data_IF_456723110378
#
_entry.id   IF_456723110378
#
_cell.length_a   1.000
_cell.length_b   1.000
_cell.length_c   1.000
_cell.angle_alpha   90.00
_cell.angle_beta   90.00
_cell.angle_gamma   90.00
#
_symmetry.space_group_name_H-M   'P 1'
#
loop_
_entity.id
_entity.type
_entity.pdbx_description
1 polymer ?
#
# COMPACT_ATOMS: atom_id res chain seq x y z
N UNK A 1 41.68 -9.68 -35.60
CA UNK A 1 42.92 -10.52 -35.07
C UNK A 1 43.03 -10.05 -33.38
N UNK A 2 42.89 -11.15 -32.55
CA UNK A 2 43.70 -11.29 -31.49
C UNK A 2 43.28 -9.92 -30.22
N UNK A 3 42.58 -10.46 -29.29
CA UNK A 3 42.74 -10.82 -27.78
C UNK A 3 42.90 -9.62 -26.83
N UNK A 4 42.47 -9.52 -26.29
CA UNK A 4 42.71 -10.21 -24.78
C UNK A 4 41.34 -10.54 -23.50
N UNK A 5 41.33 -11.39 -23.04
CA UNK A 5 40.83 -11.51 -21.66
C UNK A 5 41.28 -11.60 -20.64
N UNK A 6 41.13 -11.03 -19.44
CA UNK A 6 41.37 -11.11 -17.94
C UNK A 6 40.26 -11.58 -17.19
N UNK A 7 39.58 -12.35 -16.88
CA UNK A 7 39.30 -12.95 -15.58
C UNK A 7 39.35 -12.70 -14.04
N UNK A 8 38.80 -12.18 -13.33
CA UNK A 8 39.58 -12.27 -11.73
C UNK A 8 38.37 -12.38 -11.45
N UNK A 9 38.16 -13.54 -10.92
CA UNK A 9 37.96 -14.02 -9.54
C UNK A 9 38.25 -13.95 -8.26
N UNK A 10 37.38 -13.25 -7.45
CA UNK A 10 37.38 -13.56 -5.67
C UNK A 10 36.11 -13.83 -5.43
N UNK A 11 36.23 -14.73 -4.50
CA UNK A 11 35.51 -14.88 -3.72
C UNK A 11 36.17 -14.44 -2.05
N UNK A 12 35.01 -13.98 -1.64
CA UNK A 12 35.31 -13.89 0.05
C UNK A 12 34.59 -14.41 0.69
N UNK A 13 34.37 -15.15 1.99
CA UNK A 13 34.07 -15.85 2.81
C UNK A 13 32.89 -15.14 3.72
N UNK A 14 31.79 -16.07 3.97
CA UNK A 14 31.16 -15.87 4.95
C UNK A 14 31.31 -16.55 6.27
N UNK A 15 30.99 -15.34 7.07
CA UNK A 15 31.30 -15.85 8.40
C UNK A 15 29.97 -15.34 9.09
N UNK A 16 29.11 -16.22 9.35
CA UNK A 16 27.91 -16.10 10.21
C UNK A 16 28.56 -16.23 11.90
N UNK A 17 28.07 -15.40 12.64
CA UNK A 17 28.26 -15.56 13.52
C UNK A 17 26.87 -15.21 14.64
N UNK A 18 26.54 -16.66 15.05
CA UNK A 18 25.02 -16.68 16.01
C UNK A 18 25.66 -16.65 17.53
N UNK A 19 24.94 -15.96 17.63
CA UNK A 19 24.23 -15.72 19.52
C UNK A 19 23.34 -14.93 19.36
N UNK A 20 22.02 -15.49 19.94
CA UNK A 20 21.93 -16.34 20.90
C UNK A 20 21.52 -15.71 21.94
N UNK A 21 20.57 -15.40 22.45
CA UNK A 21 19.61 -15.79 23.68
C UNK A 21 18.26 -15.02 24.13
N UNK A 22 17.09 -15.83 23.81
CA UNK A 22 16.11 -15.27 24.39
C UNK A 22 15.75 -15.13 25.83
N UNK A 23 14.68 -13.64 25.80
CA UNK A 23 14.15 -13.35 26.94
C UNK A 23 12.56 -13.58 27.20
N UNK A 24 11.97 -13.92 27.51
CA UNK A 24 9.98 -13.92 27.59
C UNK A 24 9.40 -12.65 27.80
N UNK A 25 8.71 -12.27 27.00
CA UNK A 25 7.38 -11.02 27.63
C UNK A 25 6.53 -12.11 28.04
N UNK A 26 5.79 -12.06 29.75
CA UNK A 26 4.02 -11.74 29.27
C UNK A 26 4.00 -10.85 31.25
N UNK A 27 3.55 -9.86 30.50
CA UNK A 27 2.24 -9.31 31.78
C UNK A 27 1.31 -9.56 31.37
N UNK A 28 0.47 -10.42 32.24
CA UNK A 28 -0.65 -10.29 32.10
C UNK A 28 -1.48 -9.07 32.83
N UNK A 29 -2.16 -8.15 31.98
CA UNK A 29 -3.03 -7.73 32.29
C UNK A 29 -4.31 -8.49 32.85
N UNK A 30 -5.67 -7.61 33.51
CA UNK A 30 -6.63 -8.05 33.58
C UNK A 30 -7.13 -6.98 34.16
N UNK A 31 -7.14 -5.86 33.69
CA UNK A 31 -8.24 -4.50 34.37
C UNK A 31 -9.40 -4.21 33.44
N UNK A 32 -10.62 -4.00 34.06
CA UNK A 32 -11.91 -3.42 34.10
C UNK A 32 -12.99 -4.23 33.26
N UNK A 33 -14.30 -3.66 33.81
CA UNK A 33 -15.36 -4.46 33.19
C UNK A 33 -15.64 -3.74 31.75
N UNK A 34 -16.10 -5.13 31.29
CA UNK A 34 -17.59 -4.59 30.08
C UNK A 34 -18.52 -4.03 30.18
N UNK A 35 -19.25 -3.00 29.78
CA UNK A 35 -20.13 -2.70 29.72
C UNK A 35 -21.39 -2.79 28.81
N UNK A 36 -22.82 -3.00 29.40
CA UNK A 36 -23.66 -3.67 28.64
C UNK A 36 -24.34 -2.74 27.44
N UNK A 37 -25.08 -3.00 26.06
CA UNK A 37 -25.47 -1.99 25.53
C UNK A 37 -27.14 -2.89 25.23
N UNK A 38 -27.87 -2.04 26.12
CA UNK A 38 -29.23 -1.87 26.19
C UNK A 38 -29.77 -1.58 24.62
N UNK A 39 -30.44 -2.15 23.26
CA UNK A 39 -30.92 -2.23 22.21
C UNK A 39 -32.35 -2.19 22.20
N UNK A 40 -33.01 -1.24 22.57
CA UNK A 40 -34.62 -1.49 22.43
C UNK A 40 -35.24 -0.11 20.62
N UNK A 41 -36.02 -0.82 20.29
CA UNK A 41 -36.92 0.04 19.38
C UNK A 41 -37.35 -1.29 18.20
N UNK A 42 -38.19 -1.59 18.46
CA UNK A 42 -39.56 -1.33 17.67
C UNK A 42 -40.35 -1.29 16.77
N UNK A 43 -40.47 -2.14 15.73
CA UNK A 43 -41.48 -1.50 14.96
C UNK A 43 -41.84 -0.98 13.65
N UNK A 44 -42.07 -1.09 12.42
CA UNK A 44 -43.11 -1.07 11.47
C UNK A 44 -44.03 -0.13 11.83
N UNK A 45 -44.94 0.84 10.78
CA UNK A 45 -46.02 0.15 9.45
C UNK A 45 -45.69 1.29 8.33
N UNK A 46 -46.25 0.34 7.03
CA UNK A 46 -46.55 0.34 5.90
C UNK A 46 -47.89 1.08 5.73
N UNK A 47 -47.81 2.34 4.84
CA UNK A 47 -48.81 2.24 3.30
C UNK A 47 -48.18 2.25 2.05
N UNK A 48 -48.68 1.70 1.43
CA UNK A 48 -48.68 2.20 0.37
C UNK A 48 -49.58 3.35 -0.54
N UNK A 49 -49.67 4.28 -1.23
CA UNK A 49 -50.68 3.97 -2.60
C UNK A 49 -50.36 4.75 -4.48
N UNK A 50 -51.02 4.36 -4.75
CA UNK A 50 -50.37 4.28 -6.45
C UNK A 50 -50.93 5.39 -7.15
N UNK A 51 -50.03 5.99 -8.12
CA UNK A 51 -50.55 6.78 -8.79
C UNK A 51 -50.34 8.22 -9.17
N UNK A 52 -49.66 8.72 -9.52
CA UNK A 52 -50.00 9.36 -10.94
C UNK A 52 -48.56 10.18 -11.53
N UNK A 53 -48.47 10.48 -13.07
CA UNK A 53 -47.56 11.02 -13.65
C UNK A 53 -48.05 12.65 -13.81
N UNK A 54 -47.07 13.42 -14.14
CA UNK A 54 -47.07 14.38 -14.55
C UNK A 54 -45.78 14.63 -15.96
N UNK A 55 -45.99 15.25 -16.86
CA UNK A 55 -44.95 15.81 -17.62
C UNK A 55 -43.77 16.39 -17.67
N UNK A 56 -42.79 16.47 -18.60
CA UNK A 56 -41.27 17.34 -18.57
C UNK A 56 -41.53 18.65 -18.35
N UNK A 57 -40.71 19.08 -17.27
CA UNK A 57 -40.56 20.28 -16.98
C UNK A 57 -38.39 20.39 -17.95
N UNK A 58 -38.06 21.25 -18.38
CA UNK A 58 -36.61 20.78 -18.48
C UNK A 58 -35.92 21.99 -17.28
N UNK A 59 -35.91 21.66 -16.18
CA UNK A 59 -34.43 22.02 -15.22
C UNK A 59 -32.88 22.07 -15.53
N UNK A 60 -32.29 22.93 -15.01
CA UNK A 60 -31.30 23.18 -15.84
C UNK A 60 -29.91 22.42 -15.56
N UNK A 61 -29.29 22.60 -17.16
CA UNK A 61 -27.70 22.48 -16.97
C UNK A 61 -27.01 22.51 -15.74
N UNK A 62 -26.87 21.01 -15.39
CA UNK A 62 -25.61 21.10 -14.07
C UNK A 62 -24.50 21.34 -14.90
N UNK A 63 -24.30 22.31 -14.31
CA UNK A 63 -22.77 22.68 -14.53
C UNK A 63 -21.61 21.32 -14.34
N UNK A 64 -20.88 20.96 -14.94
CA UNK A 64 -19.99 20.02 -14.28
C UNK A 64 -19.60 20.02 -13.12
N UNK A 65 -20.22 18.93 -12.04
CA UNK A 65 -19.19 18.68 -10.74
C UNK A 65 -18.15 19.02 -10.88
N UNK A 66 -17.88 19.95 -9.71
CA UNK A 66 -16.03 19.93 -10.03
C UNK A 66 -15.46 18.95 -9.46
N UNK A 67 -14.78 17.96 -10.39
CA UNK A 67 -14.38 16.91 -9.50
C UNK A 67 -13.54 17.16 -8.24
N UNK A 68 -13.79 16.31 -7.34
CA UNK A 68 -12.98 15.98 -5.93
C UNK A 68 -11.22 16.28 -7.04
N UNK A 69 -10.24 17.27 -6.11
CA UNK A 69 -9.21 17.41 -6.29
C UNK A 69 -8.08 15.68 -5.66
N UNK A 70 -7.94 15.62 -6.98
CA UNK A 70 -7.57 13.98 -6.96
C UNK A 70 -6.65 14.29 -5.29
N UNK A 71 -6.73 13.17 -4.52
CA UNK A 71 -6.28 13.34 -3.31
C UNK A 71 -4.63 12.93 -2.88
N UNK A 72 -3.87 11.97 -4.98
CA UNK A 72 -2.77 11.75 -4.74
C UNK A 72 -2.23 12.73 -5.85
N UNK A 73 -2.32 14.13 -5.73
CA UNK A 73 -1.71 14.97 -7.14
C UNK A 73 -2.13 14.75 -8.17
N UNK A 74 -1.28 14.48 -9.41
CA UNK A 74 -1.32 14.13 -10.92
C UNK A 74 -2.19 12.65 -10.68
N UNK A 75 -1.96 11.94 -10.23
CA UNK A 75 -2.30 10.22 -9.89
C UNK A 75 -3.56 9.46 -9.41
N UNK A 76 -4.44 8.63 -9.97
CA UNK A 76 -5.23 8.27 -9.44
C UNK A 76 -4.47 7.17 -8.58
N UNK A 77 -5.50 6.64 -7.38
CA UNK A 77 -5.29 5.32 -6.36
C UNK A 77 -4.63 4.45 -7.50
N UNK A 78 -5.50 3.94 -8.71
CA UNK A 78 -5.32 2.51 -9.72
C UNK A 78 -4.10 2.92 -10.20
N UNK A 79 -3.39 4.13 -10.92
CA UNK A 79 -2.11 4.46 -11.36
C UNK A 79 -1.11 4.19 -10.41
N UNK A 80 -0.96 4.54 -9.12
CA UNK A 80 -0.39 4.38 -8.13
C UNK A 80 0.07 2.99 -8.12
N UNK A 81 -0.86 2.41 -7.60
CA UNK A 81 -0.88 1.01 -7.27
C UNK A 81 -0.82 -0.16 -8.62
N UNK A 82 -0.74 0.00 -10.21
CA UNK A 82 -0.52 -0.46 -10.97
C UNK A 82 1.05 -0.46 -11.13
N UNK A 83 1.73 1.34 -11.09
CA UNK A 83 3.11 1.34 -11.55
C UNK A 83 3.76 1.04 -10.44
N UNK A 84 3.38 0.40 -9.24
CA UNK A 84 3.97 -0.46 -7.81
C UNK A 84 4.26 -1.63 -8.30
N UNK A 85 3.05 -2.57 -8.79
CA UNK A 85 2.68 -3.64 -9.06
C UNK A 85 3.59 -3.82 -9.98
N UNK A 86 4.14 -3.53 -11.38
CA UNK A 86 4.56 -4.01 -12.75
C UNK A 86 6.00 -3.83 -12.03
N UNK A 87 6.35 -2.74 -11.15
CA UNK A 87 7.96 -2.54 -11.06
C UNK A 87 8.64 -3.57 -10.07
N UNK A 88 7.80 -3.88 -9.06
CA UNK A 88 7.62 -5.54 -8.44
C UNK A 88 7.75 -6.53 -8.33
N UNK A 89 6.85 -6.94 -9.53
CA UNK A 89 6.07 -8.19 -9.65
C UNK A 89 7.02 -9.07 -10.03
N UNK A 90 7.87 -8.92 -11.37
CA UNK A 90 9.43 -10.01 -11.17
C UNK A 90 10.09 -10.15 -9.63
N UNK A 91 9.64 -9.34 -8.68
CA UNK A 91 11.09 -9.43 -7.58
C UNK A 91 9.93 -10.53 -6.48
N UNK A 92 8.69 -11.37 -6.87
CA UNK A 92 7.92 -12.21 -6.13
C UNK A 92 7.97 -13.75 -7.21
N UNK A 93 7.08 -14.70 -7.01
CA UNK A 93 7.06 -16.30 -7.48
C UNK A 93 6.07 -16.04 -8.44
N UNK A 94 5.93 -16.47 -9.55
CA UNK A 94 5.02 -16.61 -11.04
C UNK A 94 3.61 -16.53 -10.54
N UNK A 95 3.18 -17.05 -8.76
CA UNK A 95 2.31 -17.46 -8.30
C UNK A 95 1.31 -16.46 -7.32
N UNK A 96 2.26 -15.25 -7.56
CA UNK A 96 1.57 -13.95 -6.57
C UNK A 96 0.79 -13.52 -7.01
N UNK A 97 -0.40 -12.78 -6.04
CA UNK A 97 -1.70 -12.43 -5.96
C UNK A 97 -1.55 -11.27 -4.84
N UNK A 98 -2.14 -10.22 -5.34
CA UNK A 98 -1.38 -8.77 -5.37
C UNK A 98 -3.29 -8.14 -4.77
N UNK A 99 -3.37 -7.51 -3.94
CA UNK A 99 -4.49 -7.11 -2.72
C UNK A 99 -4.45 -5.47 -3.26
N UNK A 100 -5.29 -5.60 -4.32
CA UNK A 100 -5.15 -4.05 -5.17
C UNK A 100 -6.29 -3.12 -4.16
N UNK A 101 -7.20 -3.95 -3.53
CA UNK A 101 -8.21 -3.21 -2.85
C UNK A 101 -7.79 -2.77 -1.25
N UNK A 102 -6.90 -3.10 -0.57
CA UNK A 102 -6.32 -2.78 0.40
C UNK A 102 -5.00 -2.09 0.46
N UNK A 103 -4.30 -1.82 -0.85
CA UNK A 103 -3.58 -0.56 -0.64
C UNK A 103 -3.46 0.38 0.12
N UNK A 104 -2.12 0.47 0.69
CA UNK A 104 -2.48 1.68 1.40
C UNK A 104 -1.32 2.55 0.77
N UNK A 105 -1.69 3.87 0.41
CA UNK A 105 -1.14 5.17 -0.25
C UNK A 105 -1.05 6.28 0.81
N UNK A 106 0.00 6.42 1.23
CA UNK A 106 0.53 7.74 2.07
C UNK A 106 1.54 8.78 1.37
N UNK A 107 0.83 9.54 1.37
CA UNK A 107 1.80 11.27 1.44
C UNK A 107 2.92 11.11 2.24
N UNK A 108 4.83 11.08 1.27
CA UNK A 108 5.72 11.20 2.14
C UNK A 108 5.85 13.25 2.45
N UNK A 109 6.78 13.89 3.18
CA UNK A 109 7.21 14.78 3.85
C UNK A 109 8.34 14.78 2.71
N UNK A 110 9.10 14.14 2.24
CA UNK A 110 10.14 13.98 0.85
C UNK A 110 10.08 14.09 -0.50
N UNK A 111 10.75 14.18 -1.07
CA UNK A 111 10.34 13.44 -2.61
C UNK A 111 11.06 11.45 -2.92
N UNK A 112 10.57 11.09 -3.49
CA UNK A 112 9.14 11.34 -4.04
C UNK A 112 7.98 11.11 -2.98
N UNK A 113 6.91 11.83 -3.92
CA UNK A 113 5.49 11.98 -3.17
C UNK A 113 5.27 11.35 -2.40
N UNK A 114 4.86 10.08 -2.86
CA UNK A 114 4.02 9.05 -2.93
C UNK A 114 4.47 7.51 -2.14
N UNK A 115 4.50 7.49 -1.06
CA UNK A 115 4.63 5.96 -0.73
C UNK A 115 3.69 4.52 -0.75
N UNK A 116 3.51 3.89 -1.80
CA UNK A 116 2.51 2.83 -1.80
C UNK A 116 2.92 1.61 -1.49
N UNK A 117 2.34 0.95 -0.52
CA UNK A 117 1.92 -0.42 -0.24
C UNK A 117 1.02 -1.60 -0.61
N UNK A 118 1.43 -2.32 -1.31
CA UNK A 118 0.30 -3.43 -1.96
C UNK A 118 0.78 -4.67 -1.21
N UNK A 119 -0.16 -5.15 -0.47
CA UNK A 119 -0.16 -6.30 -0.19
C UNK A 119 0.13 -7.11 -1.22
N UNK A 120 0.09 -8.39 -0.89
CA UNK A 120 0.94 -9.74 -1.73
C UNK A 120 0.48 -11.10 -1.10
N UNK A 121 0.11 -11.90 -1.68
CA UNK A 121 0.49 -13.36 -1.01
C UNK A 121 1.22 -14.18 -2.34
N UNK A 122 2.18 -14.88 -1.96
CA UNK A 122 3.14 -15.62 -2.74
C UNK A 122 3.59 -17.17 -2.09
N UNK A 123 3.70 -18.45 -2.71
CA UNK A 123 4.08 -19.47 -1.72
C UNK A 123 3.85 -19.74 -0.10
N UNK A 124 2.25 -19.01 -0.54
CA UNK A 124 1.48 -19.28 1.22
C UNK A 124 2.19 -18.43 2.26
N UNK A 125 2.65 -17.61 1.90
CA UNK A 125 3.22 -16.24 2.71
C UNK A 125 2.91 -15.13 2.12
N UNK A 126 2.14 -14.09 3.32
CA UNK A 126 2.17 -12.65 3.37
C UNK A 126 3.44 -12.02 2.30
N UNK A 127 3.43 -11.27 1.42
CA UNK A 127 4.19 -10.41 1.52
C UNK A 127 3.37 -8.59 0.66
N UNK A 128 5.02 -7.56 0.85
CA UNK A 128 3.95 -6.90 0.24
C UNK A 128 4.88 -6.21 -0.43
N UNK A 129 4.88 -5.23 -1.53
CA UNK A 129 5.14 -4.25 -2.55
C UNK A 129 4.98 -3.22 -1.99
N UNK A 130 6.40 -2.13 -2.19
CA UNK A 130 6.57 -1.00 -1.59
C UNK A 130 7.30 0.10 -2.63
N UNK A 131 6.88 0.56 -2.56
CA UNK A 131 7.29 1.67 -4.07
C UNK A 131 7.19 3.23 -3.29
N UNK A 132 8.37 4.11 -3.76
CA UNK A 132 8.10 5.65 -3.56
C UNK A 132 8.00 6.17 -5.12
N UNK A 133 6.85 6.85 -5.29
CA UNK A 133 6.73 7.50 -6.91
C UNK A 133 6.35 8.56 -6.32
N UNK A 134 6.94 9.29 -7.53
CA UNK A 134 6.63 10.88 -7.62
C UNK A 134 6.49 11.28 -9.75
N UNK A 135 7.07 12.52 -9.67
CA UNK A 135 6.77 12.60 -10.80
C UNK A 135 5.17 12.95 -11.67
N UNK A 136 4.60 12.16 -12.91
CA UNK A 136 3.51 12.65 -13.32
C UNK A 136 3.32 10.93 -13.71
N UNK A 137 1.68 11.02 -14.16
CA UNK A 137 1.18 9.65 -14.79
C UNK A 137 1.85 9.10 -16.20
N UNK A 138 2.28 10.47 -17.04
CA UNK A 138 3.37 10.04 -18.42
C UNK A 138 4.56 9.76 -17.84
N UNK A 139 5.08 10.25 -16.89
CA UNK A 139 6.80 9.72 -16.61
C UNK A 139 6.89 10.15 -15.35
N UNK A 140 6.15 8.42 -15.10
CA UNK A 140 6.17 7.84 -13.26
C UNK A 140 8.03 8.04 -12.98
N UNK A 141 8.08 8.55 -11.96
CA UNK A 141 10.02 8.66 -11.23
C UNK A 141 9.43 7.48 -9.41
N UNK A 142 10.07 6.29 -9.61
CA UNK A 142 10.11 5.78 -8.77
C UNK A 142 11.91 5.63 -8.16
N UNK A 143 11.79 5.87 -6.64
CA UNK A 143 13.32 5.58 -6.12
C UNK A 143 13.54 4.18 -5.72
N UNK A 144 12.47 4.09 -4.51
CA UNK A 144 12.60 2.47 -4.13
C UNK A 144 11.41 2.24 -4.83
N UNK A 145 11.35 0.38 -5.43
CA UNK A 145 10.82 -0.32 -5.94
C UNK A 145 11.45 -1.76 -5.20
N UNK A 146 10.77 -2.18 -4.08
CA UNK A 146 11.48 -3.25 -3.44
C UNK A 146 9.94 -4.46 -3.23
N UNK A 147 9.77 -5.83 -3.03
CA UNK A 147 9.17 -6.80 -2.77
C UNK A 147 9.58 -7.08 -1.33
N UNK A 148 8.80 -7.23 -0.26
CA UNK A 148 8.97 -8.34 1.07
C UNK A 148 8.20 -9.10 1.15
N UNK A 149 8.94 -10.06 2.43
CA UNK A 149 8.61 -11.68 2.36
C UNK A 149 7.18 -11.15 3.62
N UNK A 150 7.27 -9.75 4.24
CA UNK A 150 6.58 -9.83 5.24
C UNK A 150 6.25 -8.21 5.48
N UNK A 151 4.53 -7.82 5.82
CA UNK A 151 4.20 -6.46 5.95
C UNK A 151 4.86 -5.55 6.52
N UNK A 152 5.32 -4.63 6.18
CA UNK A 152 6.11 -3.27 7.24
C UNK A 152 5.59 -2.69 8.45
N UNK A 153 6.27 -2.68 9.57
CA UNK A 153 5.49 -2.58 10.93
C UNK A 153 5.34 -0.67 10.66
N UNK A 154 4.50 -0.47 11.39
CA UNK A 154 4.16 1.12 10.82
C UNK A 154 4.93 1.92 11.46
N UNK A 155 5.92 2.09 12.41
CA UNK A 155 7.17 2.51 12.53
C UNK A 155 7.77 2.54 11.41
N UNK A 156 8.46 1.68 10.58
CA UNK A 156 9.00 1.35 9.59
C UNK A 156 8.42 2.57 8.23
N UNK A 157 7.26 2.48 8.00
CA UNK A 157 6.47 2.75 7.18
C UNK A 157 6.30 4.52 7.73
N UNK A 158 6.00 5.26 8.84
CA UNK A 158 6.35 6.11 9.63
C UNK A 158 7.75 7.14 9.34
N UNK A 159 9.01 6.04 9.09
CA UNK A 159 10.00 6.32 8.57
C UNK A 159 10.28 6.46 7.28
N UNK A 160 9.79 5.81 6.26
CA UNK A 160 9.45 5.96 4.93
C UNK A 160 8.90 6.86 4.46
N UNK A 161 7.92 7.83 5.33
CA UNK A 161 6.94 8.66 5.04
C UNK A 161 7.98 10.22 5.03
N UNK A 162 8.73 10.09 6.10
CA UNK A 162 9.59 10.87 6.17
C UNK A 162 10.97 11.19 5.46
N UNK A 163 11.37 9.69 4.66
CA UNK A 163 12.37 9.95 3.92
C UNK A 163 13.76 9.24 4.94
N UNK A 164 13.30 8.44 6.20
CA UNK A 164 14.46 8.00 7.07
C UNK A 164 14.83 6.57 6.50
N UNK A 165 15.87 5.75 6.81
CA UNK A 165 16.24 4.52 6.44
C UNK A 165 15.47 3.82 5.28
N UNK A 166 15.41 4.94 3.81
CA UNK A 166 15.16 4.15 2.52
C UNK A 166 16.02 3.18 2.08
N UNK A 167 16.68 2.86 2.88
CA UNK A 167 18.01 1.85 1.82
C UNK A 167 19.00 2.87 0.92
N UNK A 168 19.73 3.96 1.50
CA UNK A 168 20.93 3.63 0.48
C UNK A 168 21.48 5.31 1.06
N UNK A 169 22.56 4.59 1.86
CA UNK A 169 23.84 5.43 1.66
C UNK A 169 24.24 4.97 0.52
N UNK A 170 24.78 5.73 -0.19
CA UNK A 170 25.73 5.62 -1.43
C UNK A 170 27.15 5.48 -0.65
#
# INVERSE_FOLDING_TARGET
MRSSRATRLAATALAIVLLGSATACAATDSGAPASVPTSTSTSTPEPAPSASVPTAEPTPSQSPVESPAPEFGAFTAEQLTQICIDATVSTFGPDVVFDNENTRIEKRTVTPEWLVLVPAATMGYEAQSVCTIGGTPAEPKMELGSGSIERLPEEQIQNLIRGENEGGDR
#
